data_IF_857606563497
#
_entry.id   IF_857606563497
#
_cell.length_a   1.000
_cell.length_b   1.000
_cell.length_c   1.000
_cell.angle_alpha   90.00
_cell.angle_beta   90.00
_cell.angle_gamma   90.00
#
_symmetry.space_group_name_H-M   'P 1'
#
loop_
_entity.id
_entity.type
_entity.pdbx_description
1 polymer ?
#
# COMPACT_ATOMS: atom_id res chain seq x y z
N UNK A 1 19.77 23.64 20.95
CA UNK A 1 18.32 23.14 20.79
C UNK A 1 17.95 22.97 19.77
N UNK A 2 18.49 23.83 18.53
CA UNK A 2 18.29 23.64 16.99
C UNK A 2 18.66 22.17 15.98
N UNK A 3 19.12 21.36 16.98
CA UNK A 3 19.72 20.64 15.78
C UNK A 3 18.69 18.93 15.84
N UNK A 4 18.60 18.97 17.31
CA UNK A 4 17.90 17.68 17.19
C UNK A 4 16.75 17.29 16.53
N UNK A 5 15.98 18.88 16.68
CA UNK A 5 14.73 18.78 15.24
C UNK A 5 15.28 18.58 14.23
N UNK A 6 16.08 18.96 13.96
CA UNK A 6 16.22 18.26 12.22
C UNK A 6 16.48 17.18 11.72
N UNK A 7 17.35 16.18 13.06
CA UNK A 7 17.27 14.91 12.82
C UNK A 7 15.68 14.11 13.01
N UNK A 8 14.62 14.63 13.64
CA UNK A 8 13.32 14.12 13.30
C UNK A 8 12.56 14.19 12.41
N UNK A 9 13.33 14.83 11.49
CA UNK A 9 12.32 15.25 10.26
C UNK A 9 13.37 14.97 8.82
N UNK A 10 14.93 14.39 8.98
CA UNK A 10 15.99 14.52 8.04
C UNK A 10 15.86 12.21 7.29
N UNK A 11 14.51 12.86 6.52
CA UNK A 11 14.50 12.16 5.54
C UNK A 11 15.25 13.10 4.02
N UNK A 12 16.46 12.60 3.70
CA UNK A 12 17.16 13.29 2.61
C UNK A 12 16.36 14.02 1.25
N UNK A 13 16.39 14.68 1.16
CA UNK A 13 15.37 15.04 0.04
C UNK A 13 16.15 14.59 -1.29
N UNK A 14 14.85 13.98 -1.70
CA UNK A 14 15.45 12.83 -2.87
C UNK A 14 15.38 11.08 -2.86
N UNK A 15 16.20 10.88 -1.67
CA UNK A 15 15.40 9.23 -1.12
C UNK A 15 14.23 8.61 -1.29
N UNK A 16 13.90 8.09 -2.19
CA UNK A 16 12.89 7.36 -2.84
C UNK A 16 12.54 5.98 -1.88
N UNK A 17 11.76 6.29 -0.84
CA UNK A 17 11.46 5.31 0.38
C UNK A 17 11.14 3.76 -0.83
N UNK A 18 11.61 3.00 -0.98
CA UNK A 18 11.13 1.20 -1.75
C UNK A 18 10.74 0.43 -0.38
N UNK A 19 9.86 -0.08 -0.20
CA UNK A 19 9.39 -0.99 0.35
C UNK A 19 9.02 -2.52 -0.45
N UNK A 20 8.49 -3.78 -0.06
CA UNK A 20 8.02 -4.63 -0.90
C UNK A 20 6.80 -4.56 -1.00
N UNK A 21 6.17 -5.69 -0.57
CA UNK A 21 4.21 -6.53 -0.36
C UNK A 21 3.85 -5.73 0.47
N UNK A 22 3.02 -4.88 -0.24
CA UNK A 22 1.94 -4.16 0.64
C UNK A 22 0.38 -4.90 0.94
N UNK A 23 0.00 -4.81 2.09
CA UNK A 23 -1.61 -5.66 1.64
C UNK A 23 -2.44 -4.57 2.89
N UNK A 24 -3.69 -4.92 1.76
CA UNK A 24 -5.03 -4.20 2.48
C UNK A 24 -6.10 -4.97 2.17
N UNK A 25 -6.24 -5.43 3.88
CA UNK A 25 -7.54 -5.99 4.07
C UNK A 25 -8.90 -5.74 3.90
N UNK A 26 -9.27 -4.07 3.51
CA UNK A 26 -10.41 -3.86 3.57
C UNK A 26 -9.87 -2.76 2.99
N UNK A 27 -9.91 -2.60 1.38
CA UNK A 27 -9.55 -1.93 0.41
C UNK A 27 -10.35 -0.59 -0.06
N UNK A 28 -11.22 -0.90 0.09
CA UNK A 28 -12.14 0.11 -0.28
C UNK A 28 -11.77 0.71 -1.72
N UNK A 29 -11.56 2.17 -2.06
CA UNK A 29 -11.10 3.07 -3.01
C UNK A 29 -9.73 2.87 -3.09
N UNK A 30 -9.25 2.02 -2.53
CA UNK A 30 -7.52 2.01 -1.99
C UNK A 30 -6.53 3.12 -2.07
N UNK A 31 -7.07 4.00 -0.57
CA UNK A 31 -6.93 4.93 0.10
C UNK A 31 -5.61 4.80 0.80
N UNK A 32 -5.03 3.32 0.52
CA UNK A 32 -3.36 2.73 1.13
C UNK A 32 -2.51 3.35 0.22
N UNK A 33 -3.06 3.17 -1.30
CA UNK A 33 -1.90 3.18 -2.94
C UNK A 33 -2.16 4.33 -2.52
N UNK A 34 -3.15 5.23 -2.42
CA UNK A 34 -2.63 6.79 -2.92
C UNK A 34 -1.92 7.33 -1.99
N UNK A 35 -2.09 6.90 -0.71
CA UNK A 35 -1.44 7.91 0.26
C UNK A 35 0.16 7.48 -0.13
N UNK A 36 0.74 6.00 -0.32
CA UNK A 36 1.81 5.84 -0.67
C UNK A 36 2.23 6.06 -1.98
N UNK A 37 1.80 6.91 -2.91
CA UNK A 37 2.36 7.36 -4.11
C UNK A 37 2.33 8.97 -3.85
N UNK A 38 1.44 9.62 -2.73
CA UNK A 38 1.56 10.77 -2.73
C UNK A 38 2.94 10.83 -2.11
N UNK A 39 2.96 9.94 -0.78
CA UNK A 39 4.32 9.99 -0.13
C UNK A 39 5.46 9.73 -0.87
N UNK A 40 5.70 9.66 -2.60
CA UNK A 40 6.56 8.60 -2.86
C UNK A 40 7.21 7.72 -2.50
N UNK A 41 6.34 6.54 -2.11
CA UNK A 41 6.83 5.28 -1.62
C UNK A 41 6.80 4.50 -2.84
N UNK A 42 7.72 4.04 -2.93
CA UNK A 42 7.68 2.72 -3.98
C UNK A 42 7.23 1.37 -3.40
N UNK A 43 6.61 0.69 -3.53
CA UNK A 43 6.35 -1.29 -3.34
C UNK A 43 6.51 -2.07 -4.87
N UNK A 44 6.37 -3.10 -3.81
CA UNK A 44 6.76 -3.91 -5.35
C UNK A 44 5.45 -4.10 -5.94
N UNK A 45 4.31 -5.04 -4.82
CA UNK A 45 3.16 -5.38 -5.17
C UNK A 45 2.19 -4.94 -4.40
N UNK A 46 1.14 -5.18 -4.59
CA UNK A 46 -0.24 -4.12 -3.60
C UNK A 46 -1.37 -5.54 -3.29
N UNK A 47 -1.68 -5.76 -2.80
CA UNK A 47 -2.58 -6.81 -2.24
C UNK A 47 -3.83 -6.31 -1.47
N UNK A 48 -4.74 -6.67 -2.61
CA UNK A 48 -6.17 -5.61 -1.69
C UNK A 48 -7.30 -6.86 -1.44
N UNK A 49 -7.57 -6.53 -0.20
CA UNK A 49 -8.89 -7.81 0.22
C UNK A 49 -9.99 -6.86 0.39
N UNK A 50 -11.36 -7.20 -0.53
CA UNK A 50 -12.03 -6.59 -0.88
C UNK A 50 -13.62 -7.41 -1.46
N UNK A 51 -14.79 -7.27 -1.29
CA UNK A 51 -15.69 -7.91 -1.77
C UNK A 51 -16.86 -6.95 -2.27
N UNK A 52 -16.48 -5.75 -2.20
CA UNK A 52 -17.52 -4.76 -2.86
C UNK A 52 -17.01 -4.29 -4.32
N UNK A 53 -18.08 -4.97 -5.45
CA UNK A 53 -17.38 -4.79 -6.62
C UNK A 53 -17.22 -3.69 -7.16
N UNK A 54 -17.67 -2.62 -6.48
CA UNK A 54 -17.44 -1.32 -7.00
C UNK A 54 -16.60 -0.55 -6.71
N UNK A 55 -16.40 -0.61 -5.26
CA UNK A 55 -14.79 -0.73 -5.06
C UNK A 55 -13.76 -1.06 -5.96
N UNK A 56 -13.86 -2.28 -6.15
CA UNK A 56 -12.76 -3.20 -7.21
C UNK A 56 -12.52 -2.79 -8.59
N UNK A 57 -13.46 -2.34 -9.19
CA UNK A 57 -13.64 -1.29 -10.37
C UNK A 57 -12.93 -0.44 -10.31
N UNK A 58 -13.53 0.86 -9.07
CA UNK A 58 -12.65 1.67 -9.12
C UNK A 58 -11.04 1.72 -9.09
N UNK A 59 -10.65 0.83 -8.16
CA UNK A 59 -9.09 0.34 -8.05
C UNK A 59 -8.92 0.00 -9.02
N UNK A 60 -9.18 -1.17 -9.77
CA UNK A 60 -8.85 -1.49 -11.56
C UNK A 60 -8.58 -0.43 -11.94
N UNK A 61 -9.50 0.29 -12.08
CA UNK A 61 -9.30 1.24 -13.49
C UNK A 61 -8.52 2.52 -13.05
N UNK A 62 -7.92 3.28 -11.42
CA UNK A 62 -6.97 3.42 -11.20
C UNK A 62 -5.44 2.99 -11.04
N UNK A 63 -5.59 1.21 -10.64
CA UNK A 63 -4.36 1.32 -10.18
C UNK A 63 -4.50 -0.39 -10.74
N UNK A 64 -4.37 -0.65 -12.30
CA UNK A 64 -4.47 -1.74 -13.15
C UNK A 64 -4.16 -3.33 -12.80
N UNK A 65 -2.48 -2.70 -11.71
CA UNK A 65 -1.86 -4.22 -11.33
C UNK A 65 -2.02 -4.55 -9.78
N UNK A 66 -3.12 -3.65 -9.34
CA UNK A 66 -3.50 -4.32 -8.40
C UNK A 66 -4.13 -5.81 -8.00
N UNK A 67 -3.79 -6.51 -7.10
CA UNK A 67 -3.51 -8.07 -6.82
C UNK A 67 -4.82 -7.96 -5.76
N UNK A 68 -6.18 -8.48 -6.52
CA UNK A 68 -7.37 -8.56 -5.67
C UNK A 68 -7.37 -9.70 -4.92
N UNK A 69 -7.54 -10.44 -4.13
CA UNK A 69 -7.25 -11.68 -3.12
C UNK A 69 -8.42 -11.86 -2.92
N UNK A 70 -10.19 -10.90 -2.47
CA UNK A 70 -11.16 -11.17 -2.45
C UNK A 70 -11.41 -11.10 -0.87
N UNK A 71 -12.21 -12.04 -0.40
CA UNK A 71 -12.48 -12.20 1.13
C UNK A 71 -11.89 -12.33 2.01
N UNK A 72 -11.24 -11.42 2.94
CA UNK A 72 -10.75 -11.35 4.09
C UNK A 72 -10.66 -12.50 4.83
N UNK A 73 -12.09 -13.78 4.85
CA UNK A 73 -12.06 -14.65 5.97
C UNK A 73 -11.61 -15.84 5.33
N UNK A 74 -11.14 -15.53 3.94
CA UNK A 74 -10.77 -17.03 3.22
C UNK A 74 -9.22 -16.57 3.24
N UNK A 75 -8.58 -15.97 3.95
CA UNK A 75 -7.05 -15.32 3.47
C UNK A 75 -6.27 -16.18 4.82
N UNK A 76 -5.10 -16.73 4.44
CA UNK A 76 -3.87 -17.60 4.71
C UNK A 76 -2.88 -16.59 4.92
N UNK A 77 -2.37 -16.51 6.26
CA UNK A 77 -0.20 -15.60 6.15
C UNK A 77 -0.28 -16.93 4.94
N UNK A 78 -0.40 -18.35 5.26
CA UNK A 78 0.92 -19.01 3.96
C UNK A 78 0.32 -18.90 2.96
N UNK A 79 -0.60 -18.34 2.10
CA UNK A 79 -0.86 -18.06 1.05
C UNK A 79 -0.19 -16.90 0.67
N UNK A 80 0.10 -15.95 1.57
CA UNK A 80 0.29 -14.48 1.08
C UNK A 80 2.23 -14.39 0.81
N UNK A 81 2.99 -13.74 -0.02
CA UNK A 81 4.20 -13.60 -0.15
C UNK A 81 4.28 -12.52 1.47
N UNK A 82 5.57 -12.19 1.74
CA UNK A 82 6.49 -11.91 3.08
C UNK A 82 5.79 -10.82 2.53
N UNK A 83 4.99 -10.05 3.86
CA UNK A 83 4.42 -8.60 3.48
C UNK A 83 5.35 -7.90 4.52
N UNK A 84 5.38 -6.49 4.10
CA UNK A 84 6.12 -5.09 4.96
C UNK A 84 5.15 -4.21 5.87
#
# INVERSE_FOLDING_TARGET
MVKWLKNLFSSKEGEVKKIGNVLSLFDGMSCGQIALNKLGVQYENFYASEIDKHAIKVTQHNFPNTIQIGDVTKIKGEDLPKID
#
